data_IF_987143824602
#
_entry.id   IF_987143824602
#
_cell.length_a   1.000
_cell.length_b   1.000
_cell.length_c   1.000
_cell.angle_alpha   90.00
_cell.angle_beta   90.00
_cell.angle_gamma   90.00
#
_symmetry.space_group_name_H-M   'P 1'
#
loop_
_entity.id
_entity.type
_entity.pdbx_description
1 polymer ?
#
# COMPACT_ATOMS: atom_id res chain seq x y z
N UNK A 1 -18.98 -2.53 59.68
CA UNK A 1 -17.95 -2.80 58.89
C UNK A 1 -18.15 -3.29 57.31
N UNK A 2 -18.15 -1.82 57.34
CA UNK A 2 -18.48 -1.73 55.18
C UNK A 2 -17.79 -1.69 54.45
N UNK A 3 -17.27 -2.83 53.32
CA UNK A 3 -16.65 -2.78 52.50
C UNK A 3 -16.97 -2.18 51.28
N UNK A 4 -16.13 -0.76 51.12
CA UNK A 4 -16.68 -0.31 49.78
C UNK A 4 -15.74 -0.83 48.46
N UNK A 5 -16.67 -1.47 47.83
CA UNK A 5 -16.29 -2.02 46.52
C UNK A 5 -15.87 -0.48 45.79
N UNK A 6 -14.48 -0.40 45.81
CA UNK A 6 -14.25 0.47 44.73
C UNK A 6 -14.15 -0.26 43.65
N UNK A 7 -15.12 0.28 42.59
CA UNK A 7 -15.44 -0.28 41.19
C UNK A 7 -14.08 0.26 40.00
N UNK A 8 -13.55 -0.42 40.06
CA UNK A 8 -12.85 -0.46 38.71
C UNK A 8 -13.82 -0.12 37.66
N UNK A 9 -13.82 1.18 37.14
CA UNK A 9 -14.62 1.29 36.09
C UNK A 9 -12.85 0.80 34.60
N UNK A 10 -13.24 -0.35 34.46
CA UNK A 10 -12.41 -0.38 33.00
C UNK A 10 -13.39 -0.01 32.05
N UNK A 11 -12.79 1.57 31.51
CA UNK A 11 -12.94 1.97 30.46
C UNK A 11 -12.95 1.41 29.35
N UNK A 12 -13.80 0.18 28.78
CA UNK A 12 -13.65 -0.34 27.71
C UNK A 12 -13.75 0.43 26.41
N UNK A 13 -12.54 1.19 26.46
CA UNK A 13 -12.12 2.04 25.09
C UNK A 13 -12.73 0.55 23.73
N UNK A 14 -13.65 0.60 23.05
CA UNK A 14 -14.05 0.05 22.05
C UNK A 14 -13.13 0.53 20.78
N UNK A 15 -12.26 0.25 20.31
CA UNK A 15 -11.99 0.41 19.02
C UNK A 15 -10.13 0.16 18.61
N UNK A 16 -9.01 0.05 19.51
CA UNK A 16 -7.82 -0.46 19.01
C UNK A 16 -7.49 -1.22 19.95
N UNK A 17 -7.37 -2.68 19.28
CA UNK A 17 -6.57 -4.01 20.26
C UNK A 17 -5.31 -3.72 19.57
N UNK A 18 -5.54 -3.40 17.82
CA UNK A 18 -3.83 -3.56 17.29
C UNK A 18 -2.84 -2.58 18.12
N UNK A 19 -1.83 -3.43 17.65
CA UNK A 19 -0.22 -2.45 18.75
C UNK A 19 -0.84 -0.89 17.80
N UNK A 20 -0.74 -0.02 19.40
CA UNK A 20 -1.05 1.20 19.32
C UNK A 20 0.53 1.75 18.67
N UNK A 21 0.31 2.47 17.71
CA UNK A 21 1.81 3.52 17.45
C UNK A 21 1.77 4.50 17.76
N UNK A 22 3.07 5.15 18.09
CA UNK A 22 3.64 6.27 18.48
C UNK A 22 3.38 7.31 17.39
N UNK A 23 3.12 7.27 15.70
CA UNK A 23 2.81 7.63 14.57
C UNK A 23 2.71 6.61 13.45
N UNK A 24 2.47 7.67 12.71
CA UNK A 24 1.79 6.83 11.42
C UNK A 24 3.03 5.79 10.83
N UNK A 25 2.17 4.36 10.64
CA UNK A 25 3.36 3.23 10.59
C UNK A 25 4.04 4.15 8.45
N UNK A 26 5.10 3.75 8.19
CA UNK A 26 5.62 4.28 6.90
C UNK A 26 5.36 3.36 5.90
N UNK A 27 4.23 2.32 6.05
CA UNK A 27 3.85 1.22 5.49
C UNK A 27 2.58 0.50 5.79
N UNK A 28 1.28 0.14 5.65
CA UNK A 28 0.19 -0.52 6.18
C UNK A 28 -0.57 -1.28 4.79
N UNK A 29 -0.96 -2.03 5.00
CA UNK A 29 -1.98 -2.97 3.78
C UNK A 29 -3.22 -2.25 3.53
N UNK A 30 -3.78 -2.00 2.93
CA UNK A 30 -5.61 -1.21 2.66
C UNK A 30 -6.61 -2.49 3.41
N UNK A 31 -7.51 -1.72 3.65
CA UNK A 31 -8.31 -2.95 4.44
C UNK A 31 -7.82 -3.45 5.86
N UNK A 32 -7.20 -3.00 6.35
CA UNK A 32 -6.45 -3.15 7.41
C UNK A 32 -6.49 -1.70 8.57
N UNK A 33 -7.25 -2.08 9.91
CA UNK A 33 -7.28 -1.12 10.96
C UNK A 33 -6.02 -0.16 11.27
N UNK A 34 -5.75 0.58 11.10
CA UNK A 34 -4.57 1.31 11.86
C UNK A 34 -4.72 2.61 12.96
N UNK A 35 -3.78 2.15 13.85
CA UNK A 35 -3.74 3.00 15.21
C UNK A 35 -3.13 3.63 15.26
N UNK A 36 -3.01 4.83 15.83
CA UNK A 36 -1.45 5.73 16.11
C UNK A 36 -2.00 6.76 16.88
N UNK A 37 -0.91 6.74 18.29
CA UNK A 37 -1.15 8.16 19.67
C UNK A 37 -0.51 9.28 19.19
N UNK A 38 -0.70 10.21 19.20
CA UNK A 38 -0.21 11.60 18.66
C UNK A 38 -0.46 11.87 20.19
N UNK A 39 0.91 12.61 20.40
CA UNK A 39 1.05 13.65 21.63
C UNK A 39 1.97 15.24 21.53
N UNK A 40 0.81 15.92 21.49
CA UNK A 40 1.63 17.41 21.24
C UNK A 40 1.35 18.30 22.61
N UNK A 41 2.32 18.77 22.73
CA UNK A 41 2.68 19.38 24.03
C UNK A 41 1.96 20.23 24.21
N UNK A 42 2.23 21.24 23.13
CA UNK A 42 1.95 22.63 22.89
C UNK A 42 0.40 22.52 22.39
N UNK A 43 -0.49 21.94 21.60
CA UNK A 43 -1.33 21.44 21.65
C UNK A 43 -2.56 20.49 22.24
N UNK A 44 -2.89 20.38 23.14
CA UNK A 44 -3.46 18.95 24.19
C UNK A 44 -5.07 19.30 23.73
N UNK A 45 -4.87 18.08 23.66
CA UNK A 45 -6.95 17.37 23.34
C UNK A 45 -7.84 18.24 23.93
N UNK A 46 -7.28 18.19 25.55
CA UNK A 46 -8.33 18.42 26.72
C UNK A 46 -8.01 20.15 27.04
N UNK A 47 -7.42 21.01 25.78
CA UNK A 47 -7.55 22.53 25.49
C UNK A 47 -8.56 22.96 24.26
N UNK A 48 -9.07 21.66 23.89
CA UNK A 48 -10.16 21.88 22.76
C UNK A 48 -9.49 22.14 21.04
N UNK A 49 -8.27 21.21 21.14
CA UNK A 49 -7.81 21.50 20.15
C UNK A 49 -8.25 20.01 19.11
N UNK A 50 -8.29 20.36 17.69
CA UNK A 50 -8.55 18.90 17.07
C UNK A 50 -7.52 18.76 16.04
N UNK A 51 -7.19 17.24 15.89
CA UNK A 51 -5.73 16.63 15.12
C UNK A 51 -6.81 16.05 14.04
N UNK A 52 -5.95 16.65 12.70
CA UNK A 52 -6.89 16.02 11.29
C UNK A 52 -5.52 15.23 10.47
N UNK A 53 -5.76 14.26 10.28
CA UNK A 53 -4.70 13.71 9.55
C UNK A 53 -5.24 13.20 7.77
N UNK A 54 -4.98 13.74 6.78
CA UNK A 54 -4.92 13.77 5.45
C UNK A 54 -3.77 13.40 4.55
N UNK A 55 -4.24 11.91 3.99
CA UNK A 55 -3.88 11.38 2.99
C UNK A 55 -4.27 11.82 1.21
N UNK A 56 -3.13 12.15 0.92
CA UNK A 56 -3.38 12.68 -0.67
C UNK A 56 -2.66 11.82 -1.40
N UNK A 57 -2.68 10.88 -2.72
CA UNK A 57 -1.96 10.09 -3.62
C UNK A 57 -3.27 9.78 -4.73
N UNK A 58 -3.25 8.53 -4.98
CA UNK A 58 -4.19 8.29 -6.45
C UNK A 58 -5.35 7.87 -5.64
N UNK A 59 -5.73 7.69 -4.20
CA UNK A 59 -7.06 8.24 -3.37
C UNK A 59 -6.90 9.43 -2.41
N UNK A 60 -8.09 9.89 -1.84
CA UNK A 60 -7.58 11.00 -0.44
C UNK A 60 -8.19 10.46 0.47
N UNK A 61 -7.66 10.38 1.76
CA UNK A 61 -8.63 9.82 2.87
C UNK A 61 -8.31 11.53 3.61
N UNK A 62 -9.48 11.50 4.76
CA UNK A 62 -9.58 12.39 6.10
C UNK A 62 -9.85 11.97 6.72
N UNK A 63 -8.58 11.60 7.97
CA UNK A 63 -9.78 11.51 9.30
C UNK A 63 -8.98 12.61 10.71
N UNK A 64 -9.89 12.46 11.51
CA UNK A 64 -10.47 13.40 12.71
C UNK A 64 -10.01 12.50 13.08
N UNK A 65 -9.38 13.01 14.60
CA UNK A 65 -8.97 12.06 15.43
C UNK A 65 -9.61 12.05 16.79
N UNK A 66 -9.92 11.09 17.71
CA UNK A 66 -10.49 11.23 18.96
C UNK A 66 -9.57 12.39 20.03
N UNK A 67 -9.85 12.59 20.84
CA UNK A 67 -9.38 13.15 22.19
C UNK A 67 -9.28 11.92 23.12
N UNK A 68 -7.84 11.55 23.45
CA UNK A 68 -7.63 11.22 24.34
C UNK A 68 -6.91 11.41 25.79
N UNK A 69 -7.78 11.88 27.00
CA UNK A 69 -7.13 12.99 27.72
C UNK A 69 -6.54 14.19 27.02
N UNK A 70 -5.14 14.37 27.06
CA UNK A 70 -3.79 15.55 26.40
C UNK A 70 -3.60 15.40 24.99
N UNK A 71 -3.61 13.37 25.00
CA UNK A 71 -3.27 13.37 23.71
C UNK A 71 -4.46 13.11 22.58
N UNK A 72 -4.61 12.40 20.86
CA UNK A 72 -4.93 12.32 19.96
C UNK A 72 -4.77 11.24 19.71
N UNK A 73 -6.14 9.66 19.53
CA UNK A 73 -5.88 8.19 18.63
C UNK A 73 -6.45 8.92 17.62
N UNK A 74 -5.76 8.47 16.49
CA UNK A 74 -5.60 8.36 15.17
C UNK A 74 -6.16 7.26 14.79
N UNK A 75 -7.32 6.60 14.42
CA UNK A 75 -8.24 5.64 13.76
C UNK A 75 -8.44 5.61 12.50
N UNK A 76 -7.46 4.76 11.50
CA UNK A 76 -7.91 4.26 9.59
C UNK A 76 -8.96 3.32 10.03
N UNK A 77 -9.70 3.45 9.98
CA UNK A 77 -10.52 2.19 10.19
C UNK A 77 -10.71 1.14 8.43
N UNK A 78 -10.33 -0.25 8.40
CA UNK A 78 -10.27 -0.85 7.41
C UNK A 78 -11.16 -0.58 6.71
N UNK A 79 -12.31 -0.16 6.60
CA UNK A 79 -13.26 0.53 5.54
C UNK A 79 -13.07 1.73 4.57
N UNK A 80 -12.44 2.67 5.85
CA UNK A 80 -11.56 3.63 4.88
C UNK A 80 -10.97 3.38 4.11
N UNK A 81 -10.16 2.11 3.76
CA UNK A 81 -9.23 1.81 2.44
C UNK A 81 -9.43 0.37 1.51
N UNK A 82 -10.96 -0.27 1.94
CA UNK A 82 -11.22 -0.85 1.09
C UNK A 82 -11.90 -0.42 0.04
N UNK A 83 -13.06 -1.05 -0.76
CA UNK A 83 -13.48 -0.63 -2.07
C UNK A 83 -13.76 0.28 -2.73
N UNK A 84 -11.96 -0.40 -3.53
CA UNK A 84 -11.49 0.48 -4.45
C UNK A 84 -10.39 1.82 -4.02
N UNK A 85 -9.76 1.70 -2.59
CA UNK A 85 -8.51 2.45 -2.58
C UNK A 85 -7.23 2.08 -3.41
N UNK A 86 -6.94 2.86 -4.17
CA UNK A 86 -5.89 2.33 -4.84
C UNK A 86 -4.32 2.72 -4.40
N UNK A 87 -4.03 1.38 -4.05
CA UNK A 87 -2.25 1.06 -3.35
C UNK A 87 -1.70 1.80 -3.89
N UNK A 88 -0.41 2.45 -3.10
CA UNK A 88 0.76 2.90 -3.40
C UNK A 88 0.84 4.10 -2.91
N UNK A 89 2.18 5.40 -3.25
CA UNK A 89 2.69 5.61 -2.23
C UNK A 89 1.83 7.08 -2.10
N UNK A 90 1.68 7.75 -0.79
CA UNK A 90 0.52 8.70 -0.77
C UNK A 90 1.76 9.85 0.19
N UNK A 91 1.11 10.73 -0.16
CA UNK A 91 1.65 12.08 0.64
C UNK A 91 0.79 12.05 2.03
N UNK A 92 1.04 12.26 3.77
CA UNK A 92 0.14 12.77 4.66
C UNK A 92 0.68 14.00 5.29
N UNK A 93 -0.75 15.03 5.79
CA UNK A 93 -0.16 16.25 6.71
C UNK A 93 -1.08 16.06 7.86
N UNK A 94 -0.53 15.97 8.87
CA UNK A 94 -1.11 16.44 10.62
C UNK A 94 -1.49 17.83 10.80
N UNK A 95 -2.80 18.65 10.96
CA UNK A 95 -3.13 19.67 11.20
C UNK A 95 -3.73 19.29 12.29
N UNK A 96 -3.44 20.95 13.12
CA UNK A 96 -4.45 20.94 13.60
C UNK A 96 -5.11 22.41 14.22
N UNK A 97 -6.32 22.04 14.52
CA UNK A 97 -7.07 23.46 14.96
C UNK A 97 -8.04 23.56 16.17
N UNK A 98 -8.37 24.83 16.38
CA UNK A 98 -9.00 24.94 17.26
C UNK A 98 -10.15 25.54 17.12
N UNK A 99 -11.17 26.09 18.19
CA UNK A 99 -12.21 27.11 17.47
C UNK A 99 -12.13 28.39 17.31
N UNK A 100 -10.78 28.75 17.73
CA UNK A 100 -10.70 30.29 17.13
C UNK A 100 -10.46 30.35 15.56
N UNK A 101 -10.23 29.40 15.37
CA UNK A 101 -9.94 29.64 13.88
C UNK A 101 -8.53 29.28 13.99
N UNK A 102 -7.81 29.40 14.52
CA UNK A 102 -6.18 28.92 14.04
C UNK A 102 -6.20 27.53 13.86
N UNK A 103 -4.95 27.21 12.61
CA UNK A 103 -4.66 26.05 11.87
C UNK A 103 -3.33 26.08 11.89
N UNK A 104 -2.54 24.80 12.27
CA UNK A 104 -1.03 24.80 12.43
C UNK A 104 -0.81 22.95 11.67
N UNK A 105 0.37 23.71 11.10
CA UNK A 105 0.64 21.87 10.73
C UNK A 105 1.52 21.35 11.46
N UNK A 106 1.61 20.41 12.40
CA UNK A 106 1.93 19.76 13.03
C UNK A 106 2.95 18.38 12.59
N UNK A 107 2.53 17.88 11.60
CA UNK A 107 3.49 16.73 11.13
C UNK A 107 3.15 16.88 9.66
N UNK A 108 4.18 15.58 8.73
CA UNK A 108 3.95 15.65 7.01
C UNK A 108 5.32 14.30 7.00
N UNK A 109 4.94 14.03 6.00
CA UNK A 109 5.51 12.48 5.35
C UNK A 109 4.89 12.24 4.30
N UNK A 110 5.67 10.70 4.18
CA UNK A 110 4.89 9.57 2.68
C UNK A 110 4.89 8.44 3.96
N UNK A 111 3.50 7.89 3.23
CA UNK A 111 3.28 6.75 3.62
C UNK A 111 2.73 5.74 2.26
N UNK A 112 3.55 4.19 2.10
CA UNK A 112 3.04 3.62 1.51
C UNK A 112 1.89 2.30 1.86
N UNK A 113 0.37 2.65 0.80
CA UNK A 113 0.02 1.30 0.80
C UNK A 113 -0.12 0.53 0.33
N UNK A 114 0.11 -0.58 0.39
CA UNK A 114 -0.11 -1.74 0.17
C UNK A 114 -1.44 -2.61 -0.53
N UNK A 115 -1.38 -2.87 -1.07
CA UNK A 115 -2.79 -3.69 -1.83
C UNK A 115 -3.50 -4.58 -0.63
N UNK A 116 -4.78 -4.25 -0.63
CA UNK A 116 -5.43 -5.46 0.13
C UNK A 116 -5.46 -6.98 -0.45
N UNK A 117 -4.31 -7.73 0.15
CA UNK A 117 -4.48 -9.23 -0.71
C UNK A 117 -5.57 -9.89 0.08
N UNK A 118 -6.90 -9.91 0.66
CA UNK A 118 -7.62 -10.20 1.41
C UNK A 118 -8.85 -10.30 0.26
N UNK A 119 -8.92 -9.08 -0.39
CA UNK A 119 -9.48 -8.71 -1.52
C UNK A 119 -9.22 -8.79 -3.05
N UNK A 120 -7.88 -9.67 -2.98
CA UNK A 120 -7.69 -9.82 -4.32
C UNK A 120 -7.83 -11.03 -4.90
N UNK A 121 -8.89 -10.91 -5.71
CA UNK A 121 -8.80 -12.41 -6.61
C UNK A 121 -7.57 -13.28 -7.06
N UNK A 122 -7.91 -14.26 -6.57
CA UNK A 122 -6.70 -15.52 -6.94
C UNK A 122 -6.66 -15.10 -8.85
N UNK A 123 -4.82 -14.65 -9.04
CA UNK A 123 -4.36 -14.46 -10.29
C UNK A 123 -4.77 -13.58 -10.62
N UNK A 124 -5.02 -12.05 -9.82
CA UNK A 124 -5.09 -11.15 -10.47
C UNK A 124 -3.71 -10.23 -11.01
N UNK A 125 -2.90 -10.16 -10.46
CA UNK A 125 -1.67 -10.30 -11.14
C UNK A 125 -1.19 -10.87 -12.35
N UNK A 126 -1.56 -12.39 -12.32
CA UNK A 126 -1.35 -13.35 -13.07
C UNK A 126 -2.33 -12.85 -14.30
N UNK A 127 -3.41 -12.79 -14.17
CA UNK A 127 -5.01 -12.55 -15.59
C UNK A 127 -4.02 -11.50 -16.02
N UNK A 128 -3.66 -10.06 -15.38
CA UNK A 128 -3.16 -9.61 -16.02
C UNK A 128 -1.91 -9.78 -16.42
N UNK A 129 -0.47 -10.24 -16.53
CA UNK A 129 0.55 -10.65 -17.22
C UNK A 129 -0.10 -11.62 -18.13
N UNK A 130 -1.15 -12.24 -18.07
CA UNK A 130 -1.72 -13.27 -19.14
C UNK A 130 -2.53 -12.47 -20.32
N UNK A 131 -3.26 -12.03 -19.96
CA UNK A 131 -3.77 -10.69 -20.93
C UNK A 131 -2.79 -9.93 -21.55
N UNK A 132 -1.81 -9.15 -21.10
CA UNK A 132 -0.59 -8.61 -21.41
C UNK A 132 0.40 -9.58 -22.43
N UNK A 133 0.40 -10.72 -22.18
CA UNK A 133 1.00 -11.83 -23.03
C UNK A 133 -0.35 -11.94 -24.62
N UNK A 134 -1.20 -12.07 -24.34
CA UNK A 134 -1.98 -12.62 -25.10
C UNK A 134 -2.19 -11.46 -26.33
N UNK A 135 -2.27 -10.32 -25.86
CA UNK A 135 -2.83 -9.21 -26.72
C UNK A 135 -1.12 -8.58 -27.11
N UNK A 136 0.08 -8.95 -27.36
CA UNK A 136 1.62 -8.70 -27.24
C UNK A 136 1.70 -9.95 -28.97
N UNK A 137 1.10 -11.03 -28.67
CA UNK A 137 1.22 -12.15 -29.23
C UNK A 137 0.47 -12.04 -30.79
N UNK A 138 -1.16 -11.36 -30.34
CA UNK A 138 -1.83 -11.14 -31.18
C UNK A 138 -1.14 -10.08 -31.99
N UNK A 139 -0.57 -8.84 -31.56
CA UNK A 139 0.16 -7.45 -32.06
C UNK A 139 1.14 -8.39 -33.25
N UNK A 140 2.40 -9.40 -32.58
CA UNK A 140 2.84 -9.94 -33.26
C UNK A 140 2.68 -10.81 -34.49
N UNK A 141 1.09 -11.22 -34.27
CA UNK A 141 0.95 -11.97 -35.58
C UNK A 141 -0.11 -11.15 -36.44
N UNK A 142 -0.19 -9.76 -36.06
CA UNK A 142 -0.93 -8.64 -37.03
C UNK A 142 -2.49 -8.55 -37.13
N UNK A 143 -2.53 -9.46 -35.87
CA UNK A 143 -4.52 -10.21 -35.60
C UNK A 143 -5.00 -8.87 -34.29
N UNK A 144 -4.22 -8.08 -34.43
CA UNK A 144 -5.26 -7.52 -33.37
C UNK A 144 -6.79 -6.39 -33.30
N UNK A 145 -7.76 -6.48 -32.70
CA UNK A 145 -8.82 -6.32 -32.42
C UNK A 145 -9.06 -4.94 -32.97
N UNK A 146 -9.98 -4.28 -33.37
CA UNK A 146 -10.77 -3.53 -34.05
C UNK A 146 -10.80 -2.33 -32.54
N UNK A 147 -10.13 -0.98 -32.53
CA UNK A 147 -10.34 -0.48 -30.72
C UNK A 147 -9.00 -0.80 -30.31
N UNK A 148 -8.01 -1.36 -30.15
CA UNK A 148 -7.42 -1.39 -29.57
C UNK A 148 -5.96 -0.76 -29.66
N UNK A 149 -6.30 0.27 -30.24
CA UNK A 149 -5.05 1.30 -30.70
C UNK A 149 -4.75 2.37 -29.06
N UNK A 150 -5.52 2.17 -28.37
CA UNK A 150 -5.76 2.79 -26.66
C UNK A 150 -4.76 1.98 -25.71
N UNK A 151 -4.78 0.88 -25.77
CA UNK A 151 -4.14 -0.29 -24.97
C UNK A 151 -3.04 -0.03 -24.53
N UNK A 152 -2.55 0.34 -23.48
CA UNK A 152 -0.70 0.56 -23.17
C UNK A 152 -0.24 -0.28 -22.21
N UNK A 153 0.54 -0.94 -22.43
CA UNK A 153 1.81 -2.18 -21.52
C UNK A 153 2.95 -1.28 -21.39
N UNK A 154 3.32 -0.86 -19.88
CA UNK A 154 4.37 -0.29 -19.29
C UNK A 154 4.23 1.12 -19.92
N UNK A 155 3.35 1.65 -20.01
CA UNK A 155 3.11 3.09 -20.60
C UNK A 155 3.64 2.97 -21.82
N UNK A 156 3.75 2.29 -22.91
CA UNK A 156 3.32 2.40 -24.25
C UNK A 156 2.73 1.82 -25.04
N UNK A 157 1.85 2.21 -26.08
CA UNK A 157 0.58 2.14 -26.70
C UNK A 157 0.86 0.81 -27.72
N UNK A 158 0.05 -0.66 -27.28
CA UNK A 158 1.01 -1.71 -27.99
C UNK A 158 0.66 -1.64 -29.92
N UNK A 159 -0.41 -0.84 -30.05
CA UNK A 159 -0.76 -0.63 -31.67
C UNK A 159 0.22 0.14 -32.16
N UNK A 160 1.19 0.62 -31.96
CA UNK A 160 2.46 1.66 -32.71
C UNK A 160 3.51 1.02 -31.82
N UNK A 161 3.52 -0.50 -31.34
CA UNK A 161 5.12 -0.68 -30.49
C UNK A 161 5.81 -1.50 -31.99
N UNK A 162 6.76 -1.28 -32.10
CA UNK A 162 8.16 -2.28 -32.95
C UNK A 162 7.99 -3.54 -32.68
N UNK A 163 7.84 -4.55 -33.85
CA UNK A 163 7.70 -5.81 -33.75
C UNK A 163 8.92 -6.45 -32.55
N UNK A 164 10.16 -6.12 -32.54
CA UNK A 164 11.03 -6.06 -31.93
C UNK A 164 10.91 -5.91 -30.13
N UNK A 165 10.22 -4.31 -29.98
CA UNK A 165 10.18 -4.27 -28.58
C UNK A 165 9.07 -5.01 -28.39
N UNK A 166 8.00 -5.73 -28.98
CA UNK A 166 6.91 -6.53 -28.56
C UNK A 166 7.36 -7.62 -28.13
N UNK A 167 8.21 -8.37 -29.16
CA UNK A 167 8.78 -9.52 -28.89
C UNK A 167 10.02 -9.25 -27.63
N UNK A 168 10.56 -8.82 -26.70
CA UNK A 168 11.50 -8.27 -26.15
C UNK A 168 10.46 -8.51 -24.88
N UNK A 169 9.53 -7.59 -24.96
CA UNK A 169 8.48 -7.05 -23.77
C UNK A 169 7.58 -8.68 -23.67
N UNK A 170 7.21 -9.22 -24.86
CA UNK A 170 6.50 -10.94 -24.05
C UNK A 170 7.79 -11.62 -23.70
N UNK A 171 8.86 -11.64 -24.23
CA UNK A 171 9.76 -12.69 -23.46
C UNK A 171 10.14 -12.34 -21.81
N UNK A 172 9.98 -11.06 -21.14
CA UNK A 172 9.95 -10.88 -20.05
C UNK A 172 8.96 -11.27 -19.25
N UNK A 173 7.93 -10.48 -19.74
CA UNK A 173 6.73 -10.86 -19.25
C UNK A 173 6.02 -12.60 -18.90
N UNK A 174 6.76 -13.63 -19.76
CA UNK A 174 6.71 -14.71 -20.02
C UNK A 174 7.27 -15.40 -18.95
N UNK A 175 8.77 -14.58 -18.82
CA UNK A 175 10.03 -15.16 -17.44
C UNK A 175 9.61 -14.64 -16.15
N UNK A 176 8.39 -13.58 -15.84
CA UNK A 176 7.68 -13.14 -14.78
C UNK A 176 6.67 -14.12 -14.83
N UNK A 177 5.70 -14.07 -15.77
CA UNK A 177 4.48 -15.25 -15.22
C UNK A 177 4.77 -16.78 -14.76
N UNK A 178 6.15 -17.09 -15.48
CA UNK A 178 7.01 -18.85 -15.15
C UNK A 178 7.64 -18.15 -13.77
N UNK A 179 7.61 -17.43 -12.93
CA UNK A 179 8.15 -16.95 -11.59
C UNK A 179 7.03 -16.92 -10.69
N UNK A 180 5.87 -16.23 -11.20
CA UNK A 180 4.86 -16.15 -10.21
C UNK A 180 4.66 -17.85 -10.05
N UNK A 181 4.21 -18.42 -11.21
CA UNK A 181 3.39 -19.91 -11.37
C UNK A 181 4.55 -20.74 -10.17
N UNK A 182 5.96 -20.51 -10.31
CA UNK A 182 7.09 -21.61 -9.73
C UNK A 182 8.23 -20.80 -8.58
N UNK A 183 7.46 -20.08 -7.66
CA UNK A 183 8.11 -19.41 -7.01
C UNK A 183 9.80 -20.16 -6.06
N UNK A 184 9.91 -21.31 -6.56
CA UNK A 184 11.09 -21.70 -6.25
C UNK A 184 11.93 -22.19 -7.40
N UNK A 185 11.81 -21.56 -7.96
CA UNK A 185 12.58 -22.03 -9.62
C UNK A 185 14.30 -20.68 -9.74
N UNK A 186 13.72 -19.47 -8.98
CA UNK A 186 14.25 -18.38 -8.80
C UNK A 186 15.85 -18.08 -8.31
N UNK A 187 16.09 -18.95 -7.32
CA UNK A 187 16.70 -19.35 -5.95
C UNK A 187 17.79 -20.09 -5.86
N UNK A 188 18.25 -21.17 -6.75
CA UNK A 188 19.41 -21.89 -6.81
C UNK A 188 20.41 -20.98 -7.81
N UNK A 189 21.81 -20.41 -7.25
CA UNK A 189 22.58 -19.90 -7.35
C UNK A 189 23.53 -21.33 -8.39
N UNK A 190 23.76 -21.15 -9.75
CA UNK A 190 24.06 -22.20 -10.43
C UNK A 190 25.47 -21.86 -10.12
N UNK A 191 26.40 -22.49 -9.04
CA UNK A 191 27.76 -22.21 -8.90
C UNK A 191 28.35 -23.28 -10.06
N UNK A 192 29.04 -22.15 -11.10
CA UNK A 192 29.99 -22.89 -12.11
C UNK A 192 30.95 -23.09 -11.70
N UNK A 193 31.55 -24.10 -10.81
CA UNK A 193 32.97 -24.12 -10.77
C UNK A 193 33.60 -24.47 -12.12
N UNK A 194 34.72 -23.82 -12.55
CA UNK A 194 35.71 -23.54 -13.15
C UNK A 194 37.08 -24.29 -12.68
N UNK A 195 36.68 -25.56 -13.00
CA UNK A 195 38.37 -26.48 -12.76
C UNK A 195 38.96 -26.52 -13.69
N UNK A 196 40.49 -25.71 -13.65
CA UNK A 196 41.44 -25.59 -13.99
C UNK A 196 42.29 -26.35 -14.32
N UNK A 197 42.25 -27.25 -15.78
CA UNK A 197 43.08 -28.24 -16.30
C UNK A 197 44.30 -28.35 -15.56
N UNK A 198 44.70 -28.98 -15.13
CA UNK A 198 46.11 -29.49 -14.05
C UNK A 198 47.45 -29.69 -15.36
N UNK A 199 47.69 -28.81 -15.59
CA UNK A 199 49.00 -28.66 -16.05
C UNK A 199 49.95 -29.75 -15.27
N UNK A 200 49.86 -31.09 -15.68
CA UNK A 200 50.97 -32.10 -15.55
C UNK A 200 52.36 -31.81 -16.41
N UNK A 201 53.26 -31.70 -15.62
CA UNK A 201 54.92 -31.78 -15.80
C UNK A 201 55.37 -33.23 -15.83
#
# INVERSE_FOLDING_TARGET
MSFRLVGLYERWHRGCMAQELANLPDQFAAGTTVCYRRRLVDYPASAGWTLRVHLAGASVLAKTAAADGDDFLVTIDATDTEGGFVAGMYKWVERISNAGGEVYEVGRGTVTILPNLAEASEGSEQEWIERAIAMLRAHIEGRLPAGMESYQIAGRVVAKMPIKEAVSLLSSLESRLAGLQNPGFVTRPVLVSFTKPGFER
#
